data_IF_874554840148
#
_entry.id   IF_874554840148
#
_cell.length_a   1.000
_cell.length_b   1.000
_cell.length_c   1.000
_cell.angle_alpha   90.00
_cell.angle_beta   90.00
_cell.angle_gamma   90.00
#
_symmetry.space_group_name_H-M   'P 1'
#
loop_
_entity.id
_entity.type
_entity.pdbx_description
1 polymer ?
#
# COMPACT_ATOMS: atom_id res chain seq x y z
N UNK A 1 1.30 2.09 3.32
CA UNK A 1 1.61 1.51 2.74
C UNK A 1 1.51 -0.12 3.14
N UNK A 2 1.04 -0.85 3.04
CA UNK A 2 0.92 -2.18 3.68
C UNK A 2 1.83 -2.73 2.92
N UNK A 3 2.42 -3.80 3.94
CA UNK A 3 3.79 -4.72 3.81
C UNK A 3 3.26 -5.90 4.61
N UNK A 4 3.76 -7.00 3.62
CA UNK A 4 3.56 -8.19 4.10
C UNK A 4 4.40 -8.71 4.86
N UNK A 5 4.03 -9.41 5.86
CA UNK A 5 4.90 -9.67 7.18
C UNK A 5 5.43 -11.63 7.83
N UNK A 6 4.85 -11.87 6.35
CA UNK A 6 4.70 -14.04 6.56
C UNK A 6 6.23 -14.46 6.81
N UNK A 7 7.15 -13.76 5.72
CA UNK A 7 8.50 -14.22 5.53
C UNK A 7 9.56 -13.25 6.73
N UNK A 8 8.86 -12.19 7.11
CA UNK A 8 9.75 -11.66 8.54
C UNK A 8 9.84 -11.47 9.47
N UNK A 9 8.37 -12.47 10.14
CA UNK A 9 8.24 -13.21 10.99
C UNK A 9 9.29 -14.27 11.53
N UNK A 10 10.31 -14.12 11.96
CA UNK A 10 11.34 -15.74 12.53
C UNK A 10 11.14 -16.07 13.59
N UNK A 11 10.36 -15.55 14.71
CA UNK A 11 10.66 -16.01 16.28
C UNK A 11 9.32 -16.39 16.74
N UNK A 12 8.31 -16.89 16.93
CA UNK A 12 8.40 -18.44 15.54
C UNK A 12 8.02 -17.86 14.66
N UNK A 13 8.34 -18.40 13.46
CA UNK A 13 7.92 -18.51 11.92
C UNK A 13 6.74 -18.89 11.74
N UNK A 14 5.86 -18.17 11.26
CA UNK A 14 4.80 -18.53 10.65
C UNK A 14 4.76 -19.67 9.88
N UNK A 15 3.62 -20.83 10.08
CA UNK A 15 3.52 -21.39 9.16
C UNK A 15 3.61 -21.32 7.20
N UNK A 16 3.87 -22.49 7.07
CA UNK A 16 4.17 -22.22 5.40
C UNK A 16 2.93 -21.48 4.46
N UNK A 17 1.91 -22.66 5.31
CA UNK A 17 0.12 -22.33 4.81
C UNK A 17 -0.82 -21.31 5.35
N UNK A 18 0.34 -20.33 6.88
CA UNK A 18 -0.98 -19.51 7.18
C UNK A 18 -1.60 -18.67 6.73
N UNK A 19 -2.83 -19.01 7.21
CA UNK A 19 -3.98 -18.18 6.64
C UNK A 19 -4.52 -16.98 8.19
N UNK A 20 -4.40 -15.76 7.39
CA UNK A 20 -4.78 -14.73 8.23
C UNK A 20 -3.76 -13.25 8.29
N UNK A 21 -4.22 -12.13 9.13
CA UNK A 21 -3.66 -11.35 8.81
C UNK A 21 -2.68 -11.16 9.06
N UNK A 22 -1.39 -11.09 8.34
CA UNK A 22 0.01 -10.98 8.14
C UNK A 22 0.48 -9.95 7.36
N UNK A 23 -0.42 -8.36 7.68
CA UNK A 23 0.29 -7.76 7.31
C UNK A 23 0.34 -6.44 8.44
N UNK A 24 1.08 -5.70 7.61
CA UNK A 24 1.54 -4.26 8.52
C UNK A 24 1.45 -2.95 7.83
N UNK A 25 1.11 -2.15 8.37
CA UNK A 25 1.03 -1.00 7.47
C UNK A 25 2.29 -0.26 8.27
N UNK A 26 2.66 0.22 7.07
CA UNK A 26 4.38 1.48 7.17
C UNK A 26 3.85 3.08 6.92
N UNK A 27 4.67 3.63 7.35
CA UNK A 27 4.57 4.97 6.72
C UNK A 27 5.81 5.92 6.53
N UNK A 28 6.36 6.22 5.10
CA UNK A 28 7.21 6.89 4.48
C UNK A 28 6.58 8.06 5.19
N UNK A 29 8.06 8.95 5.42
CA UNK A 29 7.72 10.30 5.55
C UNK A 29 8.64 11.23 4.68
N UNK A 30 7.86 12.13 3.81
CA UNK A 30 8.88 13.26 3.40
C UNK A 30 8.24 14.30 3.22
N UNK A 31 9.17 15.65 3.42
CA UNK A 31 9.00 17.09 3.15
C UNK A 31 8.80 17.47 1.24
N UNK A 32 7.34 18.20 1.24
CA UNK A 32 7.26 18.59 0.00
C UNK A 32 8.30 19.00 -1.26
N UNK A 33 8.91 19.89 -0.31
CA UNK A 33 9.92 20.90 -0.69
C UNK A 33 11.49 19.76 -1.04
N UNK A 34 11.49 18.90 -0.24
CA UNK A 34 12.63 17.80 -0.41
C UNK A 34 12.01 16.80 -1.84
N UNK A 35 10.86 16.52 -1.52
CA UNK A 35 10.44 15.80 -2.93
C UNK A 35 10.43 16.48 -3.93
N UNK A 36 10.07 17.67 -4.42
CA UNK A 36 9.72 18.71 -5.20
C UNK A 36 11.77 19.23 -5.66
N UNK A 37 12.71 19.14 -4.98
CA UNK A 37 13.52 19.38 -5.15
C UNK A 37 14.99 18.30 -5.38
N UNK A 38 14.42 16.97 -4.88
CA UNK A 38 15.60 16.00 -5.34
C UNK A 38 15.27 15.07 -6.26
N UNK A 39 16.37 14.78 -7.10
CA UNK A 39 15.72 13.30 -7.75
C UNK A 39 14.69 12.10 -6.93
N UNK A 40 14.34 11.58 -8.20
CA UNK A 40 12.87 10.57 -8.18
C UNK A 40 13.79 9.18 -6.68
N UNK A 41 14.99 9.19 -6.59
CA UNK A 41 15.62 8.08 -6.16
C UNK A 41 15.65 8.38 -4.76
N UNK A 42 15.05 9.94 -4.14
CA UNK A 42 15.36 10.20 -2.66
C UNK A 42 13.64 9.90 -2.16
N UNK A 43 12.83 9.74 -3.25
CA UNK A 43 11.67 9.41 -2.99
C UNK A 43 11.20 7.53 -2.16
N UNK A 44 11.73 7.40 -3.26
CA UNK A 44 12.07 5.73 -3.13
C UNK A 44 12.88 5.26 -2.08
N UNK A 45 13.81 5.80 -1.78
CA UNK A 45 14.84 5.55 -1.13
C UNK A 45 14.08 6.04 0.30
N UNK A 46 12.88 6.80 0.83
CA UNK A 46 12.24 6.91 1.91
C UNK A 46 11.23 5.85 1.87
N UNK A 47 10.75 5.37 1.07
CA UNK A 47 9.62 4.16 1.08
C UNK A 47 10.43 2.74 1.17
N UNK A 48 11.58 2.52 0.81
CA UNK A 48 12.54 1.71 1.09
C UNK A 48 12.80 1.30 2.46
N UNK A 49 13.61 2.25 3.49
CA UNK A 49 13.48 2.62 4.40
C UNK A 49 12.88 2.54 5.30
N UNK A 50 11.44 3.07 5.16
CA UNK A 50 10.08 2.81 5.86
C UNK A 50 10.04 0.89 5.58
N UNK A 51 10.47 0.34 4.65
CA UNK A 51 9.85 -0.72 4.45
C UNK A 51 11.17 -2.16 4.99
N UNK A 52 11.72 -1.65 5.43
CA UNK A 52 13.13 -2.23 5.47
C UNK A 52 13.10 -2.34 7.67
N UNK A 53 12.52 -1.22 8.14
CA UNK A 53 12.16 -1.02 9.46
C UNK A 53 11.12 -2.53 9.62
N UNK A 54 10.39 -2.98 9.07
CA UNK A 54 9.31 -4.28 9.45
C UNK A 54 10.61 -5.83 9.06
N UNK A 55 10.95 -5.38 10.62
CA UNK A 55 11.74 -6.50 11.21
C UNK A 55 11.37 -7.34 11.80
N UNK A 56 11.55 -9.12 12.29
CA UNK A 56 11.13 -9.39 13.11
C UNK A 56 10.84 -9.12 14.55
N UNK A 57 11.88 -8.54 15.07
CA UNK A 57 11.79 -7.33 16.23
C UNK A 57 10.40 -5.97 16.86
N UNK A 58 10.12 -5.71 15.15
CA UNK A 58 9.56 -4.48 15.01
C UNK A 58 8.39 -5.66 14.93
N UNK A 59 7.77 -6.46 14.32
CA UNK A 59 6.77 -7.47 14.31
C UNK A 59 5.93 -7.70 15.97
N UNK A 60 7.33 -8.60 16.94
CA UNK A 60 6.77 -8.76 17.92
C UNK A 60 6.64 -7.67 18.53
N UNK A 61 7.27 -6.43 18.71
CA UNK A 61 7.13 -5.37 19.40
C UNK A 61 5.34 -5.14 19.22
N UNK A 62 5.03 -4.81 17.88
CA UNK A 62 3.65 -4.30 17.46
C UNK A 62 2.79 -5.50 18.24
N UNK A 63 2.98 -6.91 18.13
CA UNK A 63 2.20 -7.55 18.59
C UNK A 63 1.94 -7.83 19.78
N UNK A 64 3.07 -7.78 20.69
CA UNK A 64 2.96 -7.38 22.34
C UNK A 64 2.23 -6.07 22.58
N UNK A 65 2.42 -5.20 21.64
CA UNK A 65 1.51 -3.77 21.74
C UNK A 65 0.28 -4.21 22.02
N UNK A 66 -0.30 -4.67 20.72
CA UNK A 66 -1.79 -4.86 21.03
C UNK A 66 -2.39 -5.84 21.75
N UNK A 67 -1.56 -6.95 21.68
CA UNK A 67 -1.74 -8.05 23.43
C UNK A 67 -2.42 -7.22 24.43
N UNK A 68 -1.59 -6.10 24.63
CA UNK A 68 -1.40 -5.38 26.30
C UNK A 68 -2.40 -4.36 25.80
N UNK A 69 -3.27 -3.85 24.88
CA UNK A 69 -4.58 -2.87 25.09
C UNK A 69 -5.93 -3.56 25.25
N UNK A 70 -6.76 -2.59 26.09
CA UNK A 70 -7.84 -3.56 26.52
C UNK A 70 -8.77 -3.15 25.61
N UNK A 71 -8.86 -2.42 24.76
CA UNK A 71 -9.78 -1.65 23.47
C UNK A 71 -8.94 -1.52 22.24
N UNK A 72 -9.17 -3.12 21.58
CA UNK A 72 -9.48 -2.57 19.74
C UNK A 72 -9.70 -2.24 19.04
N UNK A 73 -10.79 -1.24 19.29
CA UNK A 73 -11.83 -0.51 18.50
C UNK A 73 -10.82 0.44 17.98
N UNK A 74 -9.74 1.26 18.70
CA UNK A 74 -9.10 2.28 18.03
C UNK A 74 -8.20 1.95 17.08
N UNK A 75 -7.75 0.73 16.52
CA UNK A 75 -7.06 0.49 16.10
C UNK A 75 -7.62 -0.14 14.77
N UNK A 76 -9.17 -0.31 14.71
CA UNK A 76 -10.05 -0.84 13.91
C UNK A 76 -10.08 0.20 12.32
N UNK A 77 -10.40 1.26 13.34
CA UNK A 77 -10.66 2.32 12.52
C UNK A 77 -9.89 3.93 11.85
N UNK A 78 -8.44 3.11 11.83
CA UNK A 78 -7.45 4.07 11.85
C UNK A 78 -7.17 4.43 10.47
N UNK A 79 -8.11 3.85 9.49
CA UNK A 79 -7.96 4.15 8.18
C UNK A 79 -9.28 4.66 7.72
N UNK A 80 -10.45 4.13 8.52
CA UNK A 80 -11.49 5.23 8.55
C UNK A 80 -11.59 6.35 9.29
N UNK A 81 -12.16 7.42 8.16
CA UNK A 81 -12.01 8.34 8.57
C UNK A 81 -13.36 9.18 9.48
N UNK A 82 -13.01 9.35 10.66
CA UNK A 82 -13.49 9.90 11.81
C UNK A 82 -14.24 11.74 11.16
N UNK A 83 -14.97 11.84 10.78
CA UNK A 83 -15.17 13.53 10.39
C UNK A 83 -15.33 14.24 11.34
N UNK A 84 -15.13 13.81 12.40
CA UNK A 84 -14.58 14.94 13.72
C UNK A 84 -13.02 15.46 14.52
N UNK A 85 -13.04 14.09 14.09
CA UNK A 85 -11.23 14.40 14.61
C UNK A 85 -10.17 14.14 13.21
N UNK A 86 -9.60 14.99 12.96
CA UNK A 86 -8.32 15.54 12.38
C UNK A 86 -7.20 14.34 12.20
N UNK A 87 -6.52 14.11 11.03
CA UNK A 87 -6.19 14.96 9.55
C UNK A 87 -6.52 13.13 8.85
N UNK A 88 -6.67 12.70 8.00
CA UNK A 88 -6.85 11.43 7.48
C UNK A 88 -5.78 11.16 7.79
N UNK A 89 -5.64 9.80 7.38
CA UNK A 89 -4.60 9.12 6.85
C UNK A 89 -3.84 9.15 5.52
N UNK A 90 -5.19 9.08 4.76
CA UNK A 90 -5.56 9.04 3.58
C UNK A 90 -5.77 10.45 2.66
N UNK A 91 -5.53 11.08 1.67
CA UNK A 91 -5.76 12.43 0.86
C UNK A 91 -4.80 13.46 1.71
N UNK A 92 -5.41 14.48 0.67
CA UNK A 92 -4.62 15.43 0.84
C UNK A 92 -3.01 15.47 0.86
N UNK A 93 -2.15 15.37 0.05
CA UNK A 93 -0.71 15.28 0.47
C UNK A 93 -0.55 13.70 0.88
N UNK A 94 -1.28 12.95 1.76
CA UNK A 94 -1.11 11.37 1.56
C UNK A 94 -1.34 10.61 0.99
N UNK A 95 -0.94 9.72 0.51
CA UNK A 95 -1.02 8.72 -0.29
C UNK A 95 -0.90 7.03 0.44
N UNK A 96 -2.20 6.51 0.30
CA UNK A 96 -2.56 5.04 0.22
C UNK A 96 -1.82 4.34 -0.22
N UNK A 97 -0.72 3.14 -0.49
CA UNK A 97 -0.15 2.24 -1.58
C UNK A 97 -0.23 0.99 -0.96
N UNK A 98 -1.51 0.20 -1.79
CA UNK A 98 -1.32 -1.10 -1.58
C UNK A 98 -0.65 -1.92 -3.05
N UNK A 99 0.05 -3.16 -3.22
CA UNK A 99 0.63 -3.58 -3.95
C UNK A 99 0.31 -5.24 -4.19
N UNK A 100 -0.47 -5.48 -5.46
CA UNK A 100 -0.60 -6.86 -5.89
C UNK A 100 0.04 -7.49 -6.27
N UNK A 101 1.10 -7.02 -6.98
CA UNK A 101 2.26 -7.06 -8.06
C UNK A 101 2.37 -9.12 -7.67
N UNK A 102 2.80 -9.26 -6.50
CA UNK A 102 3.02 -10.42 -6.13
C UNK A 102 2.41 -11.69 -5.91
N UNK A 103 0.65 -11.13 -6.23
CA UNK A 103 -0.25 -11.97 -6.32
C UNK A 103 -0.83 -12.82 -7.85
N UNK A 104 -0.97 -13.93 -7.90
CA UNK A 104 -1.53 -14.91 -9.00
C UNK A 104 -2.71 -14.14 -9.24
N UNK A 105 -2.47 -12.56 -10.21
CA UNK A 105 -3.95 -12.07 -10.21
C UNK A 105 -4.25 -12.86 -11.75
N UNK A 106 -3.82 -13.11 -12.63
CA UNK A 106 -3.89 -14.12 -14.15
C UNK A 106 -3.67 -15.55 -14.24
N UNK A 107 -4.12 -16.24 -14.98
CA UNK A 107 -4.10 -17.63 -15.50
C UNK A 107 -5.24 -18.56 -14.60
N UNK A 108 -6.52 -18.04 -14.17
CA UNK A 108 -7.49 -19.01 -13.73
C UNK A 108 -8.32 -18.81 -14.93
N UNK A 109 -8.53 -20.28 -15.59
CA UNK A 109 -9.83 -20.61 -16.09
C UNK A 109 -10.57 -21.12 -16.22
N UNK A 110 -12.14 -20.71 -15.82
CA UNK A 110 -13.08 -21.43 -15.26
C UNK A 110 -13.78 -22.70 -16.18
N UNK A 111 -13.38 -22.96 -17.53
CA UNK A 111 -13.89 -23.56 -18.59
C UNK A 111 -14.31 -22.20 -19.67
N UNK A 112 -14.28 -21.23 -19.62
CA UNK A 112 -15.28 -20.10 -20.54
C UNK A 112 -13.78 -19.42 -21.21
N UNK A 113 -12.40 -19.71 -20.93
CA UNK A 113 -11.35 -18.88 -20.92
C UNK A 113 -10.68 -18.45 -20.12
N UNK A 114 -9.43 -17.57 -20.73
CA UNK A 114 -8.46 -16.72 -19.61
C UNK A 114 -9.37 -15.08 -19.13
N UNK A 115 -9.23 -14.90 -17.52
CA UNK A 115 -9.36 -13.30 -17.40
C UNK A 115 -8.88 -12.76 -18.63
N UNK A 116 -10.06 -11.38 -18.85
CA UNK A 116 -9.64 -10.30 -19.95
C UNK A 116 -9.05 -9.33 -18.69
N UNK A 117 -9.64 -9.02 -17.30
CA UNK A 117 -9.16 -8.09 -16.33
C UNK A 117 -9.09 -8.35 -14.86
N UNK A 118 -8.63 -8.02 -14.26
CA UNK A 118 -8.74 -8.62 -12.23
C UNK A 118 -7.96 -7.44 -12.06
N UNK A 119 -9.15 -6.57 -10.93
CA UNK A 119 -8.83 -5.11 -10.31
C UNK A 119 -9.83 -4.95 -9.15
N UNK A 120 -9.53 -4.06 -8.32
CA UNK A 120 -10.53 -4.07 -7.29
C UNK A 120 -11.89 -3.45 -7.85
N UNK A 121 -13.19 -3.76 -6.84
CA UNK A 121 -14.47 -3.76 -7.60
C UNK A 121 -14.95 -2.10 -7.14
N UNK A 122 -13.81 -1.40 -6.36
CA UNK A 122 -13.98 -0.11 -5.43
C UNK A 122 -12.66 0.49 -5.20
N UNK A 123 -12.14 1.58 -5.17
CA UNK A 123 -11.67 2.47 -4.64
C UNK A 123 -12.29 3.82 -4.37
N UNK A 124 -12.89 3.99 -2.88
CA UNK A 124 -13.43 5.00 -2.36
C UNK A 124 -12.77 6.02 -1.43
N UNK A 125 -11.35 6.06 -1.40
CA UNK A 125 -10.62 7.13 -0.69
C UNK A 125 -9.89 8.05 -1.21
N UNK A 126 -9.63 9.27 -1.38
CA UNK A 126 -9.07 9.87 -1.89
C UNK A 126 -7.53 9.65 -1.69
N UNK A 127 -6.51 9.55 -2.31
CA UNK A 127 -5.00 9.51 -2.50
C UNK A 127 -5.06 7.69 -2.01
N UNK A 128 -5.91 6.88 -2.50
CA UNK A 128 -5.97 5.65 -2.54
C UNK A 128 -5.85 4.89 -3.79
N UNK A 129 -4.45 3.94 -3.71
CA UNK A 129 -3.48 3.57 -5.13
C UNK A 129 -3.03 2.00 -4.75
N UNK A 130 -3.57 1.26 -5.74
CA UNK A 130 -3.40 -0.06 -5.89
C UNK A 130 -2.64 -0.25 -7.07
N UNK A 131 -1.44 -0.77 -7.16
CA UNK A 131 -0.32 -1.27 -7.71
C UNK A 131 -0.68 -3.35 -8.62
N UNK A 132 -0.86 -2.96 -9.68
CA UNK A 132 -1.56 -4.65 -10.44
C UNK A 132 -0.59 -4.84 -11.23
N UNK A 133 -0.51 -6.46 -11.78
CA UNK A 133 0.63 -6.40 -13.05
C UNK A 133 -0.56 -6.33 -13.64
N UNK A 134 0.34 -5.85 -15.33
CA UNK A 134 -0.92 -5.85 -16.91
C UNK A 134 -1.15 -7.18 -17.00
N UNK A 135 -2.04 -6.85 -17.65
CA UNK A 135 -2.68 -8.50 -18.29
C UNK A 135 -1.66 -8.87 -19.12
N UNK A 136 -0.91 -8.12 -19.85
CA UNK A 136 0.08 -8.19 -21.10
C UNK A 136 1.42 -8.73 -20.69
N UNK A 137 1.60 -9.41 -19.64
CA UNK A 137 3.10 -10.15 -19.23
C UNK A 137 4.34 -9.25 -19.62
N UNK A 138 3.88 -8.35 -20.08
CA UNK A 138 5.18 -7.34 -20.92
C UNK A 138 6.04 -6.65 -19.72
N UNK A 139 5.44 -6.69 -18.21
CA UNK A 139 6.14 -5.82 -17.19
C UNK A 139 5.87 -4.79 -17.21
N UNK A 140 4.62 -4.49 -17.90
CA UNK A 140 4.03 -3.36 -17.59
C UNK A 140 3.10 -3.59 -16.14
N UNK A 141 2.76 -2.33 -15.71
CA UNK A 141 2.10 -2.35 -14.54
C UNK A 141 0.88 -1.03 -14.51
N UNK A 142 -0.53 -1.71 -13.69
CA UNK A 142 -1.64 -0.96 -13.98
C UNK A 142 -1.48 -0.18 -12.12
N UNK A 143 -1.97 1.21 -12.05
CA UNK A 143 -1.98 1.90 -11.04
C UNK A 143 -3.27 2.12 -11.40
N UNK A 144 -4.44 2.15 -10.28
CA UNK A 144 -5.27 2.30 -9.89
C UNK A 144 -5.36 3.28 -8.66
N UNK A 145 -5.86 4.21 -9.06
CA UNK A 145 -5.86 5.79 -8.21
C UNK A 145 -6.87 6.55 -8.37
N UNK A 146 -7.01 6.46 -6.75
CA UNK A 146 -8.51 7.51 -6.48
C UNK A 146 -7.82 8.59 -6.02
N UNK A 147 -8.24 9.82 -7.24
CA UNK A 147 -8.05 11.60 -6.55
C UNK A 147 -9.21 12.12 -6.48
N UNK A 148 -9.45 13.55 -6.16
CA UNK A 148 -10.42 14.03 -6.20
C UNK A 148 -10.23 15.33 -7.69
N UNK A 149 -11.28 15.31 -8.05
CA UNK A 149 -11.35 15.62 -9.34
C UNK A 149 -10.38 16.77 -10.07
N UNK A 150 -10.25 17.61 -8.93
CA UNK A 150 -9.50 18.56 -9.57
C UNK A 150 -7.59 18.70 -9.14
N UNK A 151 -7.41 17.48 -8.51
CA UNK A 151 -5.89 17.23 -8.45
C UNK A 151 -5.69 16.00 -9.61
N UNK A 152 -6.68 15.04 -9.98
CA UNK A 152 -6.70 14.15 -11.22
C UNK A 152 -5.85 15.14 -12.51
N UNK A 153 -6.29 16.11 -13.09
CA UNK A 153 -6.19 16.70 -14.20
C UNK A 153 -4.72 17.27 -13.51
N UNK A 154 -4.19 17.88 -12.54
CA UNK A 154 -2.71 17.58 -12.65
C UNK A 154 -1.57 16.76 -12.22
N UNK A 155 -2.07 15.41 -11.49
CA UNK A 155 -1.59 14.09 -12.05
C UNK A 155 -1.47 13.32 -13.72
N UNK A 156 -2.35 14.14 -14.05
CA UNK A 156 -2.11 13.26 -15.54
C UNK A 156 -1.46 13.87 -16.21
N UNK A 157 -1.15 14.93 -15.80
CA UNK A 157 0.01 15.95 -16.51
C UNK A 157 1.36 15.93 -15.86
N UNK A 158 1.47 15.41 -15.01
CA UNK A 158 2.48 15.36 -14.50
C UNK A 158 3.03 14.01 -13.74
N UNK A 159 2.54 13.04 -13.64
CA UNK A 159 2.66 11.53 -13.86
C UNK A 159 4.20 10.81 -14.99
N UNK A 160 3.83 11.34 -16.23
CA UNK A 160 4.79 10.84 -17.33
C UNK A 160 6.12 11.87 -17.20
N UNK A 161 5.81 12.83 -16.54
CA UNK A 161 6.79 14.00 -16.81
C UNK A 161 8.41 13.88 -16.39
N UNK A 162 7.98 12.82 -15.42
CA UNK A 162 9.73 12.66 -14.96
C UNK A 162 10.18 10.81 -15.56
N UNK A 163 9.37 10.68 -16.60
CA UNK A 163 10.18 9.30 -17.01
C UNK A 163 10.76 9.64 -18.54
N UNK A 164 10.82 10.92 -18.55
CA UNK A 164 10.99 11.25 -20.80
C UNK A 164 12.07 11.66 -20.24
#
# INVERSE_FOLDING_TARGET
MCVDSRSRCKKPPLPQKFFGNATVDVVATAYSGELLSRPLGYASGRIREAIEKVTDEYLNSAINFLKNQTDLSKFQYLHAVDQESKPFFYGNLNLGVTSWMSLPMYGVDFGWGKEIYMGPGNQDFDGDTLLLPSHNEDGSLVVALCLQVDRMDAFKKFFYEDFV
#
